data_IF_844950049616
#
_entry.id   IF_844950049616
#
_cell.length_a   1.000
_cell.length_b   1.000
_cell.length_c   1.000
_cell.angle_alpha   90.00
_cell.angle_beta   90.00
_cell.angle_gamma   90.00
#
_symmetry.space_group_name_H-M   'P 1'
#
loop_
_entity.id
_entity.type
_entity.pdbx_description
1 polymer ?
#
# COMPACT_ATOMS: atom_id res chain seq x y z
N UNK A 1 7.61 -1.11 -8.45
CA UNK A 1 7.64 -1.05 -6.74
C UNK A 1 8.51 -2.64 -6.69
N UNK A 2 9.15 -2.38 -6.00
CA UNK A 2 10.05 -3.57 -5.43
C UNK A 2 10.00 -3.90 -3.67
N UNK A 3 9.52 -4.91 -3.50
CA UNK A 3 9.53 -5.28 -1.93
C UNK A 3 10.25 -6.50 -1.71
N UNK A 4 11.66 -6.52 -1.54
CA UNK A 4 12.14 -7.74 -1.75
C UNK A 4 11.96 -9.14 -0.56
N UNK A 5 12.06 -8.07 0.97
CA UNK A 5 11.69 -9.20 2.16
C UNK A 5 10.36 -10.27 1.74
N UNK A 6 9.38 -10.02 1.06
CA UNK A 6 7.87 -10.67 1.06
C UNK A 6 8.05 -10.70 -0.50
N UNK A 7 9.21 -10.93 -1.62
CA UNK A 7 9.29 -11.27 -2.90
C UNK A 7 8.23 -10.52 -3.64
N UNK A 8 8.23 -9.44 -3.32
CA UNK A 8 7.13 -8.54 -4.52
C UNK A 8 7.98 -7.62 -5.14
N UNK A 9 7.63 -7.93 -6.20
CA UNK A 9 8.26 -7.01 -7.85
C UNK A 9 6.60 -6.85 -8.76
N UNK A 10 6.03 -5.53 -8.90
CA UNK A 10 4.98 -5.18 -9.38
C UNK A 10 5.01 -3.73 -9.95
N UNK A 11 4.57 -3.43 -11.47
CA UNK A 11 4.18 -2.43 -11.67
C UNK A 11 3.48 -2.04 -11.06
N UNK A 12 3.08 -0.46 -11.35
CA UNK A 12 2.07 0.13 -10.46
C UNK A 12 1.12 0.49 -11.46
N UNK A 13 -0.22 0.34 -11.49
CA UNK A 13 -1.82 0.83 -12.27
C UNK A 13 -1.72 2.23 -11.20
N UNK A 14 -2.39 2.81 -12.43
CA UNK A 14 -3.32 4.15 -11.42
C UNK A 14 -4.18 3.85 -11.02
N UNK A 15 -4.96 4.08 -9.63
CA UNK A 15 -6.46 4.13 -9.44
C UNK A 15 -7.10 5.20 -9.10
N UNK A 16 -8.24 5.01 -9.10
CA UNK A 16 -9.24 6.71 -9.02
C UNK A 16 -9.84 6.48 -8.39
N UNK A 17 -10.84 7.67 -7.88
CA UNK A 17 -11.56 7.95 -7.00
C UNK A 17 -13.46 6.91 -7.79
N UNK A 18 -13.72 6.62 -6.40
CA UNK A 18 -15.22 6.72 -7.55
C UNK A 18 -16.17 7.08 -7.29
N UNK A 19 -17.25 7.62 -7.44
CA UNK A 19 -18.27 8.88 -7.69
C UNK A 19 -18.80 9.07 -6.15
N UNK A 20 -18.28 8.07 -5.20
CA UNK A 20 -18.48 8.48 -3.88
C UNK A 20 -17.52 9.22 -3.27
N UNK A 21 -16.36 9.58 -4.07
CA UNK A 21 -15.47 10.14 -3.25
C UNK A 21 -14.27 8.84 -3.00
N UNK A 22 -14.81 7.35 -2.64
CA UNK A 22 -14.40 6.63 -2.07
C UNK A 22 -12.63 5.66 -3.15
N UNK A 23 -11.83 5.65 -2.46
CA UNK A 23 -10.68 5.11 -3.16
C UNK A 23 -10.99 3.66 -3.90
N UNK A 24 -10.76 3.57 -5.20
CA UNK A 24 -11.35 2.20 -5.80
C UNK A 24 -10.37 1.16 -5.71
N UNK A 25 -10.70 -0.17 -5.23
CA UNK A 25 -10.01 -1.02 -5.06
C UNK A 25 -9.12 -1.36 -6.40
N UNK A 26 -7.96 -2.41 -6.50
CA UNK A 26 -7.61 -2.64 -7.72
C UNK A 26 -8.12 -3.44 -8.15
N UNK A 27 -8.63 -3.50 -9.52
CA UNK A 27 -9.63 -4.39 -10.32
C UNK A 27 -9.18 -6.10 -9.91
N UNK A 28 -7.73 -6.41 -10.02
CA UNK A 28 -7.42 -7.66 -9.94
C UNK A 28 -6.66 -7.87 -8.71
N UNK A 29 -5.93 -9.07 -8.82
CA UNK A 29 -4.75 -9.50 -7.30
C UNK A 29 -3.39 -9.11 -7.81
N UNK A 30 -3.24 -8.67 -8.98
CA UNK A 30 -1.93 -8.08 -9.48
C UNK A 30 -2.00 -7.41 -10.80
N UNK A 31 -1.62 -5.84 -10.75
CA UNK A 31 -0.45 -5.31 -10.24
C UNK A 31 -1.31 -4.71 -8.78
N UNK A 32 0.09 -4.23 -8.01
CA UNK A 32 -0.74 -3.41 -6.87
C UNK A 32 -0.94 -1.66 -7.71
N UNK A 33 -1.90 -1.12 -7.13
CA UNK A 33 -2.37 0.24 -7.81
C UNK A 33 -2.13 1.20 -6.67
N UNK A 34 -1.28 2.85 -7.28
CA UNK A 34 -1.64 3.95 -6.63
C UNK A 34 -2.72 4.81 -6.61
N UNK A 35 -3.26 5.33 -5.45
CA UNK A 35 -4.24 6.03 -5.97
C UNK A 35 -3.51 7.38 -7.12
N UNK A 36 -4.23 8.26 -8.31
CA UNK A 36 -3.61 9.00 -8.61
C UNK A 36 -3.87 10.25 -8.18
N UNK A 37 -4.94 10.43 -7.19
CA UNK A 37 -4.89 11.51 -6.52
C UNK A 37 -5.03 11.99 -5.55
N UNK A 38 -3.62 10.99 -4.97
CA UNK A 38 -2.38 11.13 -4.09
C UNK A 38 -1.25 11.83 -4.30
N UNK A 39 -0.17 12.50 -3.35
CA UNK A 39 0.98 12.33 -4.33
C UNK A 39 1.51 11.52 -4.64
N UNK A 40 2.69 11.56 -5.78
CA UNK A 40 3.31 10.42 -5.96
C UNK A 40 4.32 10.41 -4.97
N UNK A 41 4.86 8.64 -4.96
CA UNK A 41 5.65 8.30 -3.85
C UNK A 41 6.83 9.09 -3.48
N UNK A 42 7.55 9.67 -2.99
CA UNK A 42 8.88 10.10 -2.47
C UNK A 42 8.19 11.86 -2.62
N UNK A 43 7.16 12.30 -2.93
CA UNK A 43 6.57 13.81 -2.25
C UNK A 43 6.32 13.95 -0.40
N UNK A 44 6.07 15.19 -0.01
CA UNK A 44 5.67 15.65 1.16
C UNK A 44 4.42 14.76 1.99
N UNK A 45 3.89 14.28 1.46
CA UNK A 45 2.57 13.62 2.49
C UNK A 45 2.42 12.24 1.90
N UNK A 46 2.26 11.76 2.34
CA UNK A 46 2.04 9.80 2.05
C UNK A 46 1.33 9.90 1.03
N UNK A 47 2.15 9.12 -0.09
CA UNK A 47 1.71 7.98 -1.03
C UNK A 47 0.59 6.73 -0.97
N UNK A 48 -0.43 6.85 -1.76
CA UNK A 48 -1.11 5.31 -1.07
C UNK A 48 -1.03 4.20 -1.75
N UNK A 49 -0.60 3.25 -1.90
CA UNK A 49 -0.34 1.83 -2.62
C UNK A 49 -0.99 0.43 -2.22
N UNK A 50 -2.48 0.15 -2.67
CA UNK A 50 -3.20 -0.88 -2.39
C UNK A 50 -3.05 -1.87 -3.64
N UNK A 51 -3.16 -2.83 -2.51
CA UNK A 51 -3.20 -4.69 -2.99
C UNK A 51 -3.77 -5.07 -2.48
N UNK A 52 -4.60 -6.48 -3.18
CA UNK A 52 -5.36 -7.34 -2.86
C UNK A 52 -4.52 -8.63 -2.05
N UNK A 53 -5.03 -9.11 -0.59
CA UNK A 53 -4.24 -10.38 -0.17
C UNK A 53 -4.36 -11.54 -0.93
N UNK A 54 -5.60 -11.55 -1.13
CA UNK A 54 -6.30 -12.57 -2.58
C UNK A 54 -6.96 -12.41 -3.11
N UNK A 55 -7.28 -13.36 -4.56
CA UNK A 55 -7.99 -12.97 -5.62
C UNK A 55 -8.39 -14.36 -6.29
N UNK A 56 -9.71 -14.55 -6.28
CA UNK A 56 -10.20 -15.53 -7.11
C UNK A 56 -9.26 -17.21 -6.56
N UNK A 57 -9.10 -16.87 -5.21
CA UNK A 57 -9.01 -18.18 -5.09
C UNK A 57 -7.21 -18.26 -4.73
N UNK A 58 -6.30 -16.96 -5.21
CA UNK A 58 -5.35 -17.53 -5.57
C UNK A 58 -4.34 -16.27 -4.34
N UNK A 59 -2.92 -15.95 -3.57
CA UNK A 59 -2.69 -15.30 -3.37
C UNK A 59 -2.36 -13.88 -4.18
N UNK A 60 -2.58 -12.87 -3.57
CA UNK A 60 -2.98 -11.47 -4.05
C UNK A 60 -1.41 -11.01 -4.24
N UNK A 61 -0.97 -9.55 -4.28
CA UNK A 61 0.35 -8.67 -4.44
C UNK A 61 0.95 -8.58 -3.29
N UNK A 62 -0.25 -8.44 -2.53
CA UNK A 62 -0.23 -7.91 -0.86
C UNK A 62 -0.19 -9.36 0.02
N UNK A 63 -0.42 -10.14 -0.27
CA UNK A 63 -0.71 -11.66 0.69
C UNK A 63 0.04 -11.47 2.05
N UNK A 64 1.43 -11.63 1.53
CA UNK A 64 2.34 -11.45 2.56
C UNK A 64 3.01 -9.88 3.49
N UNK A 65 2.46 -9.18 2.94
CA UNK A 65 1.94 -8.05 3.82
C UNK A 65 2.13 -7.88 5.29
N UNK A 66 1.68 -9.29 6.11
CA UNK A 66 1.71 -8.07 7.09
C UNK A 66 2.83 -8.93 8.08
N UNK A 67 4.14 -9.70 7.28
CA UNK A 67 5.52 -10.27 7.22
C UNK A 67 6.20 -9.45 7.32
N UNK A 68 5.89 -8.36 6.80
CA UNK A 68 6.85 -6.84 6.94
C UNK A 68 7.66 -6.45 7.97
N UNK A 69 8.16 -6.16 8.62
CA UNK A 69 9.00 -5.43 9.65
C UNK A 69 9.86 -4.32 9.70
N UNK A 70 10.26 -3.75 10.33
CA UNK A 70 10.65 -1.98 10.58
C UNK A 70 12.25 -2.40 10.33
N UNK A 71 12.57 -1.55 9.52
CA UNK A 71 13.30 -1.83 8.56
C UNK A 71 13.55 -2.23 7.17
N UNK A 72 12.83 -3.63 7.15
CA UNK A 72 12.07 -3.68 5.78
C UNK A 72 12.43 -2.30 4.56
N UNK A 73 12.93 -2.68 2.91
CA UNK A 73 12.60 -1.99 2.20
C UNK A 73 11.54 -1.92 0.94
N UNK A 74 10.98 -0.88 0.34
CA UNK A 74 10.03 -0.88 -0.36
C UNK A 74 10.81 0.39 -1.42
N UNK A 75 10.96 -0.25 -2.67
CA UNK A 75 11.62 0.70 -3.79
C UNK A 75 10.26 1.04 -5.12
N UNK A 76 10.06 2.21 -5.10
CA UNK A 76 9.36 2.32 -6.28
C UNK A 76 10.04 3.72 -7.22
N UNK A 77 9.96 2.87 -8.37
CA UNK A 77 10.64 3.47 -9.31
C UNK A 77 9.49 4.45 -10.33
N UNK A 78 10.23 5.88 -10.62
CA UNK A 78 9.43 6.50 -10.95
C UNK A 78 9.35 6.72 -12.31
N UNK A 79 8.53 8.00 -12.61
CA UNK A 79 8.29 8.14 -13.78
C UNK A 79 9.57 9.33 -14.20
N UNK A 80 10.47 10.04 -13.47
CA UNK A 80 11.74 11.21 -13.56
C UNK A 80 12.97 10.51 -13.68
N UNK A 81 12.71 8.75 -13.94
CA UNK A 81 13.75 8.27 -13.85
C UNK A 81 14.65 7.76 -12.49
N UNK A 82 14.01 8.21 -11.38
CA UNK A 82 14.85 8.11 -10.10
C UNK A 82 13.79 6.83 -9.42
N UNK A 83 14.61 6.59 -8.17
CA UNK A 83 13.57 5.27 -7.72
C UNK A 83 13.73 5.56 -6.14
N UNK A 84 12.44 5.88 -5.40
CA UNK A 84 12.53 6.70 -4.47
C UNK A 84 12.48 5.24 -3.43
N UNK A 85 13.11 4.83 -2.44
CA UNK A 85 13.38 4.21 -1.74
C UNK A 85 13.37 4.24 -0.32
N UNK A 86 12.00 3.61 0.17
CA UNK A 86 11.48 3.38 1.46
C UNK A 86 12.04 2.66 2.93
N UNK A 87 11.65 2.98 3.63
CA UNK A 87 12.00 1.94 4.96
C UNK A 87 10.64 1.89 5.70
N UNK A 88 10.25 0.83 5.71
CA UNK A 88 8.85 0.00 6.83
C UNK A 88 9.25 0.48 8.49
N UNK A 89 8.92 1.31 9.24
CA UNK A 89 8.83 1.57 10.42
C UNK A 89 7.49 0.82 11.23
N UNK A 90 6.25 0.47 10.74
CA UNK A 90 5.63 -0.05 11.62
C UNK A 90 4.13 -1.10 10.59
N UNK A 91 3.63 -2.40 11.14
CA UNK A 91 2.52 -2.60 10.19
C UNK A 91 1.74 -2.71 11.44
N UNK A 92 0.55 -2.58 11.09
CA UNK A 92 -0.55 -2.75 11.55
C UNK A 92 -1.52 -3.08 11.29
N UNK A 93 -2.60 -3.61 12.02
CA UNK A 93 -3.96 -4.14 11.72
C UNK A 93 -4.84 -3.50 12.30
N UNK A 94 -5.74 -2.75 11.52
CA UNK A 94 -7.12 -2.21 11.92
C UNK A 94 -8.27 -3.09 11.54
N UNK A 95 -9.52 -3.01 12.48
CA UNK A 95 -10.80 -3.31 12.27
C UNK A 95 -11.43 -2.44 10.98
N UNK A 96 -11.72 -2.91 10.08
CA UNK A 96 -12.68 -1.78 8.76
C UNK A 96 -13.68 -0.80 9.13
N UNK A 97 -14.00 -0.62 10.84
CA UNK A 97 -14.72 0.32 10.90
C UNK A 97 -14.35 1.14 11.93
N UNK A 98 -12.75 0.74 12.16
CA UNK A 98 -12.21 1.92 13.05
C UNK A 98 -10.74 2.09 12.69
N UNK A 99 -10.60 1.87 10.65
CA UNK A 99 -9.72 2.38 10.15
C UNK A 99 -9.30 3.95 10.75
N UNK A 100 -7.89 4.06 10.85
CA UNK A 100 -7.94 5.67 11.12
C UNK A 100 -7.30 6.31 10.23
N UNK A 101 -7.86 6.98 9.33
CA UNK A 101 -7.84 7.81 7.72
C UNK A 101 -6.69 8.90 8.12
N UNK A 102 -7.17 9.28 9.37
CA UNK A 102 -6.22 10.87 9.28
C UNK A 102 -4.86 10.35 9.65
N UNK A 103 -4.33 9.18 10.31
CA UNK A 103 -3.29 8.53 10.72
C UNK A 103 -2.46 8.21 9.27
N UNK A 104 -3.13 7.43 8.62
CA UNK A 104 -3.12 7.05 7.58
C UNK A 104 -3.03 7.81 5.78
N UNK A 105 -3.65 8.48 5.97
CA UNK A 105 -3.88 9.29 4.90
C UNK A 105 -3.74 10.77 4.80
N UNK A 106 -3.56 11.41 5.82
CA UNK A 106 -3.69 12.53 6.63
C UNK A 106 -1.81 13.17 6.46
N UNK A 107 -1.89 14.41 6.47
CA UNK A 107 -1.14 15.09 6.05
C UNK A 107 0.38 14.98 7.09
N UNK A 108 1.56 14.51 6.57
CA UNK A 108 2.57 14.18 7.35
C UNK A 108 3.91 15.44 6.85
N UNK A 109 5.11 15.80 7.65
CA UNK A 109 6.31 16.54 7.39
C UNK A 109 7.55 16.03 6.56
N UNK A 110 7.24 14.79 5.99
CA UNK A 110 8.14 14.19 5.76
C UNK A 110 7.31 13.31 4.66
N UNK A 111 8.36 12.68 3.37
CA UNK A 111 8.20 12.07 2.71
C UNK A 111 7.64 10.62 3.22
N UNK A 112 6.44 9.91 2.59
CA UNK A 112 5.99 8.69 3.09
C UNK A 112 5.39 7.85 2.12
N UNK A 113 5.55 6.95 2.78
CA UNK A 113 4.38 5.48 1.98
C UNK A 113 3.28 5.15 2.75
N UNK A 114 2.14 4.20 2.44
CA UNK A 114 1.41 3.66 3.05
C UNK A 114 1.40 2.16 2.19
N UNK A 115 1.41 1.23 2.56
CA UNK A 115 0.96 -0.13 2.06
C UNK A 115 -0.51 -0.63 2.48
N UNK A 116 -1.56 -0.91 1.52
CA UNK A 116 -2.48 -1.20 2.61
C UNK A 116 -3.33 -2.13 1.83
N UNK A 117 -3.58 -3.30 2.53
CA UNK A 117 -4.46 -4.41 1.98
C UNK A 117 -5.99 -4.99 2.88
N UNK A 118 -5.86 -6.21 2.56
CA UNK A 118 -7.54 -6.35 4.18
C UNK A 118 -6.59 -7.73 4.49
N UNK A 119 -7.07 -7.86 5.82
CA UNK A 119 -6.50 -8.98 6.56
C UNK A 119 -7.26 -9.39 7.72
N UNK A 120 -6.55 -10.35 8.97
CA UNK A 120 -7.71 -10.58 10.09
C UNK A 120 -8.47 -11.49 9.43
N UNK A 121 -9.52 -11.87 10.24
CA UNK A 121 -10.66 -13.25 9.55
C UNK A 121 -11.64 -12.99 8.48
N UNK A 122 -11.30 -13.73 7.82
CA UNK A 122 -12.52 -13.87 6.91
C UNK A 122 -13.93 -14.16 6.94
N UNK A 123 -14.62 -12.89 6.65
CA UNK A 123 -16.30 -13.11 7.14
C UNK A 123 -16.63 -13.57 5.71
N UNK A 124 -17.43 -14.92 5.68
CA UNK A 124 -17.83 -15.83 4.63
C UNK A 124 -19.42 -15.25 4.46
N UNK A 125 -20.32 -14.07 5.34
CA UNK A 125 -21.54 -13.47 5.16
C UNK A 125 -21.47 -12.29 4.15
N UNK A 126 -20.33 -11.39 4.52
CA UNK A 126 -19.91 -10.22 3.84
C UNK A 126 -18.98 -10.67 2.78
N UNK A 127 -18.81 -11.69 2.57
CA UNK A 127 -17.75 -11.97 1.63
C UNK A 127 -16.36 -11.18 1.58
N UNK A 128 -15.53 -10.72 2.46
CA UNK A 128 -14.60 -9.39 2.52
C UNK A 128 -13.94 -10.14 3.95
N UNK A 129 -12.55 -10.02 4.01
CA UNK A 129 -11.81 -9.73 5.48
C UNK A 129 -12.44 -8.41 6.15
N UNK A 130 -12.21 -9.14 7.67
CA UNK A 130 -12.88 -8.10 8.60
C UNK A 130 -11.97 -6.51 8.90
N UNK A 131 -10.46 -6.99 8.72
CA UNK A 131 -9.58 -5.65 9.08
C UNK A 131 -8.89 -5.38 7.76
N UNK A 132 -8.37 -4.44 8.04
CA UNK A 132 -7.99 -3.71 6.88
C UNK A 132 -5.90 -3.61 7.31
N UNK A 133 -4.68 -4.08 6.81
CA UNK A 133 -3.38 -3.86 7.36
C UNK A 133 -2.67 -2.99 6.65
N UNK A 134 -2.52 -2.11 7.10
CA UNK A 134 -1.45 -0.82 6.69
C UNK A 134 0.10 -0.84 7.23
N UNK A 135 0.95 -0.67 6.28
CA UNK A 135 2.47 -0.71 6.04
C UNK A 135 3.00 0.16 6.24
N UNK A 136 3.45 1.15 7.27
CA UNK A 136 4.12 2.58 7.38
C UNK A 136 5.34 2.63 6.98
N UNK A 137 5.44 3.57 5.71
CA UNK A 137 7.14 3.68 5.59
C UNK A 137 7.58 4.87 5.55
N UNK A 138 8.61 5.69 5.57
CA UNK A 138 9.39 6.76 5.46
C UNK A 138 10.21 6.47 4.49
N UNK A 139 10.64 7.69 3.76
CA UNK A 139 11.89 7.94 2.62
C UNK A 139 12.71 7.70 3.04
N UNK A 140 13.90 7.06 3.00
CA UNK A 140 15.11 7.06 3.12
C UNK A 140 16.05 7.79 2.27
N UNK A 141 15.88 7.32 0.92
CA UNK A 141 16.88 7.90 -0.16
C UNK A 141 15.86 8.35 -1.61
N UNK A 142 16.57 8.92 -2.31
CA UNK A 142 16.18 8.98 -3.82
C UNK A 142 17.09 8.38 -4.76
N UNK A 143 17.16 7.66 -5.35
CA UNK A 143 18.50 7.34 -6.41
C UNK A 143 18.29 7.23 -7.94
N UNK A 144 19.09 7.13 -8.74
CA UNK A 144 18.95 6.91 -10.35
C UNK A 144 18.67 5.84 -10.41
N UNK A 145 17.60 5.41 -11.27
CA UNK A 145 16.97 3.90 -11.04
C UNK A 145 17.55 3.64 -12.55
#
# INVERSE_FOLDING_TARGET
MQIPAIAVDSPLAGLGLQHDGTMRPPPAGFPAGWYTSAPTPGQLVPAIIAGHVDWAGHPGVFHNLRDLKPGDQVIVARTDGRAAVFRVNRVEEFAKDAFPTGAVNGNIDHAGLRLITCGGSFDQQAASYRDNIAAFADLVSTQNA
#
